data_IF_401763352226
#
_entry.id   IF_401763352226
#
_cell.length_a   1.000
_cell.length_b   1.000
_cell.length_c   1.000
_cell.angle_alpha   90.00
_cell.angle_beta   90.00
_cell.angle_gamma   90.00
#
_symmetry.space_group_name_H-M   'P 1'
#
loop_
_entity.id
_entity.type
_entity.pdbx_description
1 polymer ?
#
# COMPACT_ATOMS: atom_id res chain seq x y z
N UNK A 1 -12.76 20.76 -54.00
CA UNK A 1 -13.31 21.80 -54.61
C UNK A 1 -13.81 22.44 -52.84
N UNK A 2 -12.84 23.30 -53.09
CA UNK A 2 -12.83 24.36 -52.65
C UNK A 2 -13.80 25.38 -51.35
N UNK A 3 -13.53 25.95 -50.40
CA UNK A 3 -12.73 26.22 -49.79
C UNK A 3 -12.49 27.01 -48.34
N UNK A 4 -11.58 27.28 -48.21
CA UNK A 4 -11.51 27.99 -46.28
C UNK A 4 -11.83 29.58 -46.49
N UNK A 5 -12.30 30.05 -45.67
CA UNK A 5 -11.67 32.04 -45.49
C UNK A 5 -11.54 31.89 -44.23
N UNK A 6 -9.88 32.31 -44.21
CA UNK A 6 -9.77 32.95 -43.41
C UNK A 6 -10.33 34.43 -43.15
N UNK A 7 -9.82 35.07 -41.87
CA UNK A 7 -9.53 36.37 -41.79
C UNK A 7 -9.59 36.82 -39.98
N UNK A 8 -8.58 38.21 -40.15
CA UNK A 8 -7.62 38.53 -39.17
C UNK A 8 -8.29 39.32 -37.97
N UNK A 9 -7.24 39.99 -37.02
CA UNK A 9 -6.18 40.99 -37.03
C UNK A 9 -6.87 41.87 -35.79
N UNK A 10 -6.21 42.60 -35.29
CA UNK A 10 -6.30 43.60 -35.06
C UNK A 10 -6.04 43.67 -33.17
N UNK A 11 -5.43 44.46 -32.28
CA UNK A 11 -5.20 45.58 -32.07
C UNK A 11 -4.47 45.85 -31.07
N UNK A 12 -2.70 46.31 -31.26
CA UNK A 12 -1.77 46.93 -30.21
C UNK A 12 -2.39 48.43 -29.72
N UNK A 13 -2.74 47.69 -28.08
CA UNK A 13 -1.96 49.52 -27.26
C UNK A 13 -0.72 49.44 -26.72
N UNK A 14 0.50 50.19 -27.21
CA UNK A 14 1.08 50.77 -26.24
C UNK A 14 0.47 51.83 -25.15
N UNK A 15 0.78 51.77 -24.02
CA UNK A 15 0.78 53.12 -23.29
C UNK A 15 1.90 53.40 -22.23
N UNK A 16 2.18 53.96 -22.70
CA UNK A 16 3.31 55.30 -22.21
C UNK A 16 3.86 55.23 -20.61
N UNK A 17 5.07 55.35 -20.31
CA UNK A 17 5.89 55.68 -19.11
C UNK A 17 5.03 56.39 -18.36
N UNK A 18 5.55 56.92 -16.90
CA UNK A 18 5.95 57.94 -16.01
C UNK A 18 6.78 57.32 -15.27
N UNK A 19 7.89 57.55 -15.40
CA UNK A 19 8.96 57.90 -14.01
C UNK A 19 8.23 58.43 -13.23
N UNK A 20 8.32 58.34 -11.88
CA UNK A 20 8.56 59.22 -10.39
C UNK A 20 9.83 58.30 -9.85
N UNK A 21 10.59 59.24 -9.73
CA UNK A 21 11.66 59.28 -8.62
C UNK A 21 11.36 59.83 -7.38
N UNK A 22 11.43 58.91 -6.37
CA UNK A 22 11.10 59.35 -4.96
C UNK A 22 12.13 58.13 -4.04
N UNK A 23 13.46 58.85 -3.64
CA UNK A 23 14.56 58.90 -2.41
C UNK A 23 13.61 58.72 -1.61
N UNK A 24 13.62 57.77 -0.70
CA UNK A 24 13.57 57.33 0.71
C UNK A 24 14.40 56.53 1.43
N UNK A 25 15.37 57.21 1.60
CA UNK A 25 16.01 56.54 2.48
C UNK A 25 15.12 55.55 3.99
N UNK A 26 14.65 53.99 4.19
CA UNK A 26 15.11 54.12 5.40
C UNK A 26 15.16 52.42 5.94
N UNK A 27 16.66 52.48 6.46
CA UNK A 27 17.18 51.44 7.31
C UNK A 27 15.67 50.51 7.88
N UNK A 28 15.63 49.02 7.98
CA UNK A 28 14.69 48.40 8.45
C UNK A 28 14.95 46.72 7.85
N UNK A 29 16.33 46.15 7.80
CA UNK A 29 16.16 44.48 7.45
C UNK A 29 15.72 43.70 8.56
N UNK A 30 14.26 43.47 8.67
CA UNK A 30 13.46 42.89 9.54
C UNK A 30 13.84 41.76 8.56
N UNK A 31 14.23 40.30 8.83
CA UNK A 31 14.85 39.44 7.92
C UNK A 31 13.72 38.34 8.96
N UNK A 32 12.14 38.49 8.79
CA UNK A 32 11.58 37.50 8.98
C UNK A 32 11.93 36.10 8.73
N UNK A 33 12.31 35.13 9.36
CA UNK A 33 12.26 33.58 8.96
C UNK A 33 11.50 33.34 8.20
N UNK A 34 11.87 32.90 7.11
CA UNK A 34 11.18 32.26 5.91
C UNK A 34 10.27 31.19 6.43
N UNK A 35 9.11 30.88 6.85
CA UNK A 35 8.82 29.72 7.20
C UNK A 35 9.68 28.52 6.78
N UNK A 36 9.99 27.64 7.33
CA UNK A 36 11.04 26.61 6.78
C UNK A 36 9.71 25.90 5.57
N UNK A 37 10.10 24.63 4.50
CA UNK A 37 9.43 24.06 3.89
C UNK A 37 8.30 23.17 5.04
N UNK A 38 7.05 23.47 5.01
CA UNK A 38 6.10 22.39 5.73
C UNK A 38 6.33 21.77 5.11
N UNK A 39 6.48 20.75 6.31
CA UNK A 39 6.77 18.86 6.41
C UNK A 39 5.63 18.51 6.08
N UNK A 40 5.39 18.24 4.90
CA UNK A 40 3.58 17.39 4.68
C UNK A 40 4.04 16.19 5.74
N UNK A 41 3.30 16.09 6.59
CA UNK A 41 2.72 15.35 7.39
C UNK A 41 2.17 14.37 6.42
N UNK A 42 3.15 12.87 6.74
CA UNK A 42 2.35 12.20 5.92
C UNK A 42 1.01 11.21 6.05
N UNK A 43 0.17 11.00 5.33
CA UNK A 43 -1.35 11.00 5.54
C UNK A 43 -1.63 9.89 6.80
N UNK A 44 -2.04 9.86 7.69
CA UNK A 44 -2.60 9.09 9.31
C UNK A 44 -3.27 7.74 8.83
N UNK A 45 -3.03 7.17 7.96
CA UNK A 45 -4.06 5.97 8.06
C UNK A 45 -5.40 5.67 8.88
N UNK A 46 -6.24 5.45 8.47
CA UNK A 46 -7.62 5.15 9.12
C UNK A 46 -8.45 4.18 8.72
N UNK A 47 -8.14 2.98 9.28
CA UNK A 47 -9.17 2.34 8.81
C UNK A 47 -10.21 2.34 9.03
N UNK A 48 -11.22 1.83 8.26
CA UNK A 48 -12.69 1.73 8.45
C UNK A 48 -13.07 0.16 8.10
N UNK A 49 -13.77 -0.40 9.46
CA UNK A 49 -14.61 -1.33 9.56
C UNK A 49 -16.07 -1.28 8.79
N UNK A 50 -15.89 -2.62 7.61
CA UNK A 50 -16.81 -2.84 6.23
C UNK A 50 -16.98 -4.47 7.17
N UNK A 51 -18.36 -5.06 5.72
CA UNK A 51 -18.92 -6.43 5.97
C UNK A 51 -17.76 -7.02 5.94
N UNK A 52 -16.24 -7.14 5.43
CA UNK A 52 -15.61 -8.12 5.55
C UNK A 52 -14.36 -7.93 6.46
N UNK A 53 -14.25 -6.75 6.65
CA UNK A 53 -12.88 -5.92 7.43
C UNK A 53 -13.01 -5.75 8.50
N UNK A 54 -12.52 -6.33 9.93
CA UNK A 54 -12.56 -5.54 10.94
C UNK A 54 -11.34 -5.22 11.54
N UNK A 55 -11.11 -3.73 12.13
CA UNK A 55 -9.72 -3.14 12.40
C UNK A 55 -9.37 -2.54 13.58
N UNK A 56 -8.87 -3.00 14.74
CA UNK A 56 -8.61 -2.44 15.92
C UNK A 56 -7.51 -1.61 15.91
N UNK A 57 -6.93 -0.41 16.03
CA UNK A 57 -6.22 0.26 16.55
C UNK A 57 -5.49 -0.20 18.05
N UNK A 58 -4.11 -0.33 17.47
CA UNK A 58 -3.39 -0.77 18.74
C UNK A 58 -3.19 0.52 20.03
N UNK A 59 -2.69 1.82 19.16
CA UNK A 59 -2.06 2.76 19.42
C UNK A 59 -0.90 3.18 19.26
N UNK A 60 -0.19 2.46 18.93
CA UNK A 60 1.37 3.06 18.61
C UNK A 60 1.52 3.14 16.89
N UNK A 61 0.61 3.53 16.17
CA UNK A 61 0.34 3.36 15.05
C UNK A 61 0.74 1.87 14.44
N UNK A 62 -0.03 0.87 14.76
CA UNK A 62 -0.07 -0.36 14.10
C UNK A 62 -1.67 -0.53 14.32
N UNK A 63 -2.32 -1.49 13.29
CA UNK A 63 -3.76 -1.95 13.06
C UNK A 63 -3.29 -3.52 13.42
N UNK A 64 -4.71 -3.97 13.88
CA UNK A 64 -4.55 -5.53 13.85
C UNK A 64 -6.09 -5.73 13.25
N UNK A 65 -6.11 -6.72 12.25
CA UNK A 65 -7.27 -6.66 11.16
C UNK A 65 -7.87 -7.72 11.37
N UNK A 66 -9.25 -8.60 11.34
CA UNK A 66 -9.42 -9.45 10.87
C UNK A 66 -10.21 -9.65 9.37
N UNK A 67 -9.73 -10.64 8.46
CA UNK A 67 -10.99 -10.52 7.19
C UNK A 67 -11.27 -11.43 7.07
N UNK A 68 -12.82 -11.14 6.92
CA UNK A 68 -14.13 -12.44 6.75
C UNK A 68 -13.58 -13.16 5.06
N UNK A 69 -12.75 -14.27 5.04
CA UNK A 69 -12.92 -14.53 3.65
C UNK A 69 -13.53 -15.53 3.76
N UNK A 70 -13.92 -16.19 4.53
CA UNK A 70 -15.52 -17.60 5.00
C UNK A 70 -15.81 -17.58 3.43
N UNK A 71 -16.27 -17.13 2.75
CA UNK A 71 -17.17 -17.03 1.16
C UNK A 71 -16.01 -17.73 0.52
N UNK A 72 -16.14 -19.06 -0.40
CA UNK A 72 -14.91 -19.53 -1.16
C UNK A 72 -15.30 -18.44 -2.74
N UNK A 73 -16.11 -17.95 -3.08
CA UNK A 73 -15.71 -17.88 -3.87
C UNK A 73 -15.34 -15.79 -4.25
N UNK A 74 -15.50 -15.54 -3.13
CA UNK A 74 -15.65 -13.81 -2.67
C UNK A 74 -13.92 -13.42 -2.46
N UNK A 75 -12.65 -12.52 -3.10
CA UNK A 75 -11.55 -12.10 -3.00
C UNK A 75 -12.07 -11.15 -1.99
N UNK A 76 -11.88 -10.84 -0.55
CA UNK A 76 -11.90 -9.74 0.00
C UNK A 76 -10.70 -8.52 -0.31
N UNK A 77 -10.55 -7.83 -0.85
CA UNK A 77 -9.50 -6.66 -0.95
C UNK A 77 -9.25 -5.60 0.63
N UNK A 78 -7.89 -5.90 0.59
CA UNK A 78 -7.62 -4.34 1.31
C UNK A 78 -6.33 -3.15 1.27
N UNK A 79 -6.86 -2.24 0.56
CA UNK A 79 -5.88 -1.20 0.90
C UNK A 79 -5.16 -1.06 1.66
N UNK A 80 -4.13 -0.96 1.78
CA UNK A 80 -2.65 -0.62 2.92
C UNK A 80 -2.65 0.89 3.31
N UNK A 81 -2.98 1.32 2.18
CA UNK A 81 -2.65 3.04 2.06
C UNK A 81 -3.75 3.92 2.84
N UNK A 82 -5.12 2.80 2.92
CA UNK A 82 -6.72 4.12 3.05
C UNK A 82 -7.00 3.15 3.99
N UNK A 83 -6.56 1.53 4.21
CA UNK A 83 -7.32 0.82 5.82
C UNK A 83 -8.67 0.32 5.35
N UNK A 84 -8.56 0.55 3.91
CA UNK A 84 -10.46 0.05 3.80
C UNK A 84 -10.52 -1.34 2.94
N UNK A 85 -11.26 -2.37 2.79
CA UNK A 85 -12.11 -2.38 2.10
C UNK A 85 -12.17 -2.53 0.14
N UNK A 86 -11.92 -2.95 -0.59
CA UNK A 86 -11.87 -2.84 -2.02
C UNK A 86 -12.02 -3.80 -2.42
N UNK A 87 -13.19 -4.15 -3.95
CA UNK A 87 -13.45 -5.31 -4.28
C UNK A 87 -12.27 -5.52 -5.08
N UNK A 88 -11.56 -6.49 -5.01
CA UNK A 88 -10.38 -7.34 -5.49
C UNK A 88 -10.80 -7.95 -6.81
N UNK A 89 -12.66 -8.35 -6.73
CA UNK A 89 -13.04 -8.74 -8.50
C UNK A 89 -12.84 -7.44 -9.63
N UNK A 90 -12.44 -6.51 -9.24
CA UNK A 90 -12.32 -5.25 -9.82
C UNK A 90 -10.59 -5.02 -9.85
N UNK A 91 -9.60 -4.74 -10.99
CA UNK A 91 -8.12 -5.03 -10.43
C UNK A 91 -7.81 -3.28 -10.34
N UNK A 92 -8.45 -2.80 -9.12
CA UNK A 92 -8.55 -1.02 -8.77
C UNK A 92 -7.49 -1.25 -7.24
N UNK A 93 -7.74 -0.51 -6.71
CA UNK A 93 -6.92 0.26 -5.45
C UNK A 93 -6.46 -0.84 -4.03
N UNK A 94 -7.09 -1.99 -4.30
CA UNK A 94 -6.49 -3.31 -3.28
C UNK A 94 -4.57 -3.40 -3.61
N UNK A 95 -4.13 -3.97 -2.32
CA UNK A 95 -2.61 -4.07 -2.28
C UNK A 95 -2.61 -5.83 -1.91
N UNK A 96 -3.67 -6.04 -0.61
CA UNK A 96 -3.36 -7.79 -0.69
C UNK A 96 -5.34 -8.12 -0.95
N UNK A 97 -5.52 -8.96 -1.31
CA UNK A 97 -6.31 -9.89 -1.46
C UNK A 97 -6.43 -11.53 -0.89
N UNK A 98 -7.81 -11.39 0.13
CA UNK A 98 -7.85 -12.75 0.65
C UNK A 98 -9.31 -13.27 0.14
N UNK A 99 -9.09 -14.71 -0.44
CA UNK A 99 -9.63 -15.88 -0.23
C UNK A 99 -9.51 -17.14 0.35
N UNK A 100 -10.20 -17.73 1.33
CA UNK A 100 -9.97 -18.79 2.64
C UNK A 100 -8.41 -18.40 2.74
N UNK A 101 -7.48 -19.49 2.44
CA UNK A 101 -6.29 -19.45 3.46
C UNK A 101 -5.59 -18.73 2.21
N UNK A 102 -5.66 -18.24 0.81
CA UNK A 102 -5.49 -17.77 -0.13
C UNK A 102 -4.99 -16.42 0.35
N UNK A 103 -3.25 -15.94 0.13
CA UNK A 103 -3.02 -14.46 -0.08
C UNK A 103 -2.53 -14.27 -1.60
N UNK A 104 -3.43 -12.83 -1.92
CA UNK A 104 -2.46 -12.55 -3.20
C UNK A 104 -2.00 -10.71 -2.74
N UNK A 105 -1.27 -10.33 -3.68
CA UNK A 105 -0.88 -9.08 -3.79
C UNK A 105 -0.79 -8.94 -5.19
N UNK A 106 -1.67 -7.23 -5.46
CA UNK A 106 -2.21 -6.61 -6.76
C UNK A 106 -0.70 -6.44 -7.36
N UNK A 107 -0.13 -7.16 -7.86
CA UNK A 107 1.56 -7.43 -8.56
C UNK A 107 1.76 -8.64 -9.48
N UNK A 108 2.52 -8.88 -10.40
CA UNK A 108 3.02 -9.86 -11.05
C UNK A 108 1.46 -10.29 -12.04
N UNK A 109 1.27 -11.60 -11.46
CA UNK A 109 0.38 -12.54 -12.52
C UNK A 109 -1.46 -12.31 -11.80
N UNK A 110 -0.96 -11.74 -10.51
CA UNK A 110 -2.35 -11.56 -9.64
C UNK A 110 -2.90 -10.47 -10.11
N UNK A 111 -2.34 -9.10 -10.62
CA UNK A 111 -3.33 -8.07 -10.60
C UNK A 111 -1.94 -7.04 -11.65
N UNK A 112 -2.93 -6.03 -12.19
CA UNK A 112 -2.32 -4.96 -13.15
C UNK A 112 -1.65 -4.02 -11.99
N UNK A 113 -1.40 -4.23 -10.68
CA UNK A 113 -0.83 -3.14 -10.25
C UNK A 113 0.51 -3.02 -9.60
N UNK A 114 0.92 -2.30 -9.24
CA UNK A 114 2.64 -1.84 -8.89
C UNK A 114 2.86 -2.93 -7.41
N UNK A 115 2.22 -3.76 -6.67
CA UNK A 115 2.47 -4.07 -5.64
C UNK A 115 3.52 -5.19 -5.72
N UNK A 116 4.27 -4.58 -4.36
CA UNK A 116 5.34 -5.76 -4.27
C UNK A 116 6.27 -6.34 -2.61
N UNK A 117 6.33 -7.17 -2.89
CA UNK A 117 5.96 -7.82 -1.29
C UNK A 117 7.68 -8.18 -1.17
N UNK A 118 8.63 -7.80 0.13
CA UNK A 118 9.88 -9.01 0.68
C UNK A 118 9.55 -9.22 1.96
N UNK A 119 9.98 -10.45 1.96
CA UNK A 119 9.53 -11.77 3.14
C UNK A 119 11.34 -11.65 3.90
N UNK A 120 10.60 -11.08 5.05
CA UNK A 120 11.57 -11.02 6.37
C UNK A 120 11.91 -12.07 6.70
N UNK A 121 12.41 -13.25 7.04
CA UNK A 121 12.41 -13.94 7.98
C UNK A 121 13.37 -13.92 9.38
N UNK A 122 12.93 -14.20 10.63
CA UNK A 122 13.77 -14.09 11.58
C UNK A 122 13.57 -12.73 11.60
N UNK A 123 13.18 -11.33 11.48
CA UNK A 123 12.79 -10.18 11.86
C UNK A 123 11.47 -9.70 12.94
N UNK A 124 11.51 -9.18 13.64
CA UNK A 124 10.20 -9.25 14.40
C UNK A 124 9.49 -7.68 14.35
N UNK A 125 8.06 -8.11 14.32
CA UNK A 125 7.48 -6.36 13.69
C UNK A 125 8.01 -5.23 14.68
N UNK A 126 8.29 -5.50 15.86
CA UNK A 126 8.75 -4.40 16.76
C UNK A 126 9.62 -3.63 16.31
N UNK A 127 10.59 -4.87 15.35
CA UNK A 127 12.11 -4.27 15.28
C UNK A 127 11.89 -3.57 13.80
N UNK A 128 11.53 -3.57 12.85
CA UNK A 128 11.25 -3.19 11.67
C UNK A 128 10.43 -1.80 11.53
N UNK A 129 11.19 -0.84 11.36
CA UNK A 129 10.89 0.89 10.78
C UNK A 129 11.29 1.33 9.62
N UNK A 130 11.99 0.25 9.09
CA UNK A 130 12.41 0.63 7.85
C UNK A 130 12.38 -0.37 6.85
N UNK A 131 11.70 0.12 5.14
CA UNK A 131 11.47 -1.23 4.32
C UNK A 131 13.07 -1.41 3.72
N UNK A 132 13.25 -2.68 3.55
CA UNK A 132 14.52 -2.76 2.90
C UNK A 132 14.75 -2.51 1.64
N UNK A 133 15.87 -2.06 1.27
CA UNK A 133 16.55 -1.99 -0.07
C UNK A 133 15.84 -2.97 -0.79
N UNK A 134 16.02 -4.44 -0.73
CA UNK A 134 16.19 -5.26 -1.98
C UNK A 134 15.74 -6.56 -1.38
N UNK A 135 14.84 -6.97 -2.26
CA UNK A 135 13.92 -8.50 -1.78
C UNK A 135 13.08 -8.52 -2.26
N UNK A 136 12.84 -7.52 -3.06
CA UNK A 136 10.80 -7.63 -3.83
C UNK A 136 10.96 -8.34 -4.36
N UNK A 137 9.44 -8.83 -4.74
CA UNK A 137 9.14 -9.67 -5.66
C UNK A 137 7.79 -9.50 -5.70
N UNK A 138 6.87 -10.36 -6.59
CA UNK A 138 5.78 -10.06 -7.10
C UNK A 138 5.22 -11.56 -7.26
N UNK A 139 3.51 -11.40 -6.98
CA UNK A 139 3.03 -13.20 -7.91
C UNK A 139 3.68 -13.67 -8.59
N UNK A 140 3.84 -14.98 -9.03
CA UNK A 140 4.24 -15.38 -9.97
C UNK A 140 3.25 -15.98 -10.83
N UNK A 141 3.79 -16.53 -12.03
CA UNK A 141 2.70 -17.77 -12.80
C UNK A 141 2.91 -19.12 -11.51
N UNK A 142 1.76 -19.77 -11.90
CA UNK A 142 1.96 -21.40 -11.12
C UNK A 142 3.32 -21.65 -11.59
N UNK A 143 3.90 -21.90 -11.09
CA UNK A 143 5.53 -22.84 -10.82
C UNK A 143 5.02 -24.60 -11.50
N UNK A 144 5.75 -25.05 -10.28
CA UNK A 144 5.86 -26.89 -11.00
C UNK A 144 5.72 -27.89 -9.78
N UNK A 145 4.41 -27.13 -8.58
CA UNK A 145 3.60 -27.89 -8.13
C UNK A 145 2.73 -28.50 -8.76
N UNK A 146 1.93 -29.10 -7.99
CA UNK A 146 0.98 -29.75 -7.68
C UNK A 146 -0.30 -29.83 -8.50
N UNK A 147 -0.63 -27.97 -8.02
CA UNK A 147 -2.14 -27.58 -7.82
C UNK A 147 -1.96 -26.13 -9.18
N UNK A 148 -2.80 -25.93 -9.44
CA UNK A 148 -2.77 -24.73 -10.99
C UNK A 148 -3.36 -23.67 -10.28
N UNK A 149 -2.81 -22.81 -9.20
CA UNK A 149 -2.93 -21.68 -8.84
C UNK A 149 -1.51 -20.82 -8.60
N UNK A 150 -1.66 -19.72 -8.94
CA UNK A 150 -0.50 -18.86 -9.20
C UNK A 150 0.42 -18.87 -8.16
N UNK A 151 1.75 -18.83 -8.25
CA UNK A 151 2.66 -19.00 -6.59
C UNK A 151 2.71 -17.70 -6.40
N UNK A 152 1.57 -17.12 -5.33
CA UNK A 152 1.84 -15.94 -4.56
C UNK A 152 3.16 -15.62 -3.66
N UNK A 153 3.38 -14.58 -3.48
CA UNK A 153 4.55 -14.60 -2.41
C UNK A 153 4.46 -14.71 -1.10
N UNK A 154 2.82 -14.82 -0.88
CA UNK A 154 2.34 -15.69 0.37
C UNK A 154 1.68 -17.18 0.51
N UNK A 155 1.73 -17.59 -0.84
CA UNK A 155 1.27 -19.00 -0.77
C UNK A 155 2.39 -19.69 -1.59
N UNK A 156 3.38 -19.04 -2.26
CA UNK A 156 4.61 -20.40 -2.51
C UNK A 156 5.30 -20.90 -1.44
N UNK A 157 6.00 -21.78 -1.71
CA UNK A 157 6.64 -22.56 -1.18
C UNK A 157 7.60 -21.51 0.11
N UNK A 158 7.39 -22.50 1.57
CA UNK A 158 7.70 -21.48 2.59
C UNK A 158 6.75 -20.11 2.75
N UNK A 159 5.82 -20.45 2.38
CA UNK A 159 4.72 -19.28 2.38
C UNK A 159 4.12 -18.91 4.48
N UNK A 160 2.75 -18.37 4.23
CA UNK A 160 2.93 -17.76 5.36
C UNK A 160 2.29 -18.64 6.51
N UNK A 161 1.90 -19.64 6.21
CA UNK A 161 0.98 -21.58 7.34
C UNK A 161 1.91 -22.48 7.03
N UNK A 162 2.04 -22.86 7.78
CA UNK A 162 2.31 -24.76 8.24
C UNK A 162 1.31 -25.43 8.31
N UNK A 163 0.88 -25.94 7.26
CA UNK A 163 -0.36 -27.14 7.45
C UNK A 163 0.04 -28.45 8.43
N UNK A 164 -0.94 -28.83 8.84
CA UNK A 164 -0.55 -29.97 9.46
C UNK A 164 -1.29 -31.08 9.15
N UNK A 165 -1.07 -32.11 8.40
CA UNK A 165 -1.73 -33.11 7.29
C UNK A 165 -2.31 -34.18 8.95
N UNK A 166 -2.17 -34.15 10.00
CA UNK A 166 -3.14 -35.08 11.00
C UNK A 166 -4.40 -34.70 11.54
N UNK A 167 -4.36 -32.84 11.57
CA UNK A 167 -5.35 -32.39 12.16
C UNK A 167 -5.86 -31.19 11.32
N UNK A 168 -5.26 -31.38 10.02
CA UNK A 168 -6.07 -30.02 9.20
C UNK A 168 -6.15 -28.68 9.18
N UNK A 169 -5.04 -28.23 10.44
CA UNK A 169 -5.05 -27.26 10.69
C UNK A 169 -3.98 -25.87 10.04
N UNK A 170 -3.94 -24.88 10.37
CA UNK A 170 -3.08 -23.83 9.68
C UNK A 170 -2.48 -23.41 10.71
N UNK A 171 -1.20 -23.31 10.77
CA UNK A 171 -0.53 -21.98 11.80
C UNK A 171 0.30 -21.60 10.95
N UNK A 172 0.14 -20.18 11.24
CA UNK A 172 1.15 -19.11 10.79
C UNK A 172 2.26 -19.37 11.26
N UNK A 173 3.59 -18.95 10.10
CA UNK A 173 4.86 -19.12 10.31
C UNK A 173 5.42 -17.53 10.78
N UNK A 174 6.11 -17.73 11.79
CA UNK A 174 7.03 -16.68 12.08
C UNK A 174 7.80 -15.74 11.24
N UNK A 175 6.96 -15.06 10.53
CA UNK A 175 7.57 -14.03 9.54
C UNK A 175 7.04 -13.29 8.63
N UNK A 176 7.91 -11.99 8.87
CA UNK A 176 7.33 -11.12 8.16
C UNK A 176 7.25 -10.55 7.02
N UNK A 177 6.41 -9.42 6.60
CA UNK A 177 5.88 -9.28 5.10
C UNK A 177 6.74 -7.80 5.06
N UNK A 178 6.98 -6.96 3.80
CA UNK A 178 6.90 -5.77 3.93
C UNK A 178 6.20 -5.81 2.50
N UNK A 179 5.10 -4.74 2.33
CA UNK A 179 4.41 -4.75 1.04
C UNK A 179 4.62 -3.29 0.89
N UNK A 180 4.92 -2.91 -0.37
CA UNK A 180 4.80 -1.45 -1.34
C UNK A 180 3.88 -1.69 -1.83
N UNK A 181 2.93 -0.50 -1.67
CA UNK A 181 1.78 -0.10 -1.88
C UNK A 181 1.86 -0.03 -3.64
N UNK A 182 0.41 0.27 -4.06
CA UNK A 182 0.62 0.64 -5.38
C UNK A 182 0.85 2.37 -5.42
N UNK A 183 0.02 2.60 -3.93
CA UNK A 183 0.83 4.26 -4.39
C UNK A 183 2.14 4.56 -3.92
N UNK A 184 3.03 3.43 -3.51
CA UNK A 184 4.33 3.60 -3.37
C UNK A 184 4.79 3.88 -1.85
N UNK A 185 3.73 3.89 -0.96
CA UNK A 185 4.43 3.31 0.60
C UNK A 185 4.59 1.78 0.99
N UNK A 186 5.23 2.18 2.23
CA UNK A 186 5.96 0.71 2.73
C UNK A 186 4.83 0.16 4.01
N UNK A 187 4.58 -0.94 4.22
CA UNK A 187 3.53 -2.10 5.19
C UNK A 187 4.56 -2.85 5.63
N UNK A 188 4.49 -3.26 7.03
CA UNK A 188 5.21 -4.18 7.38
C UNK A 188 3.89 -5.30 7.96
N UNK A 189 3.55 -6.71 7.70
CA UNK A 189 2.48 -7.38 7.48
C UNK A 189 2.65 -8.48 8.05
N UNK A 190 2.66 -8.95 9.26
CA UNK A 190 2.21 -10.52 10.15
C UNK A 190 1.05 -11.07 9.91
N UNK A 191 1.03 -12.40 9.51
CA UNK A 191 -0.09 -13.28 9.91
C UNK A 191 -0.52 -13.69 10.83
N UNK A 192 -1.23 -13.45 11.69
CA UNK A 192 -1.38 -14.20 13.30
C UNK A 192 -2.28 -15.49 13.35
N UNK A 193 -3.23 -15.34 12.97
CA UNK A 193 -4.06 -16.26 12.70
C UNK A 193 -4.89 -16.84 11.73
N UNK A 194 -5.31 -17.87 11.13
CA UNK A 194 -6.64 -18.27 10.09
C UNK A 194 -7.55 -18.34 10.49
N UNK A 195 -7.74 -18.23 11.74
CA UNK A 195 -8.81 -18.91 12.98
C UNK A 195 -9.66 -17.36 13.84
N UNK A 196 -10.68 -17.51 13.76
CA UNK A 196 -11.21 -16.89 14.70
C UNK A 196 -11.18 -17.42 16.25
N UNK A 197 -11.98 -16.46 16.81
CA UNK A 197 -11.52 -17.13 18.49
C UNK A 197 -12.58 -18.19 19.07
N UNK A 198 -13.62 -18.63 17.81
CA UNK A 198 -14.63 -19.84 17.65
C UNK A 198 -14.01 -21.12 17.24
N UNK A 199 -12.45 -20.84 16.59
CA UNK A 199 -12.07 -21.41 15.97
C UNK A 199 -12.39 -21.41 14.40
N UNK A 200 -13.25 -20.84 14.13
CA UNK A 200 -13.84 -20.74 12.55
C UNK A 200 -12.61 -20.68 11.46
N UNK A 201 -12.45 -21.33 10.67
CA UNK A 201 -11.62 -21.48 9.52
C UNK A 201 -12.07 -20.30 8.93
N UNK A 202 -10.69 -19.40 7.73
CA UNK A 202 -10.67 -18.47 7.02
C UNK A 202 -11.27 -17.07 7.44
N UNK A 203 -11.10 -17.02 8.66
CA UNK A 203 -10.98 -15.87 9.32
C UNK A 203 -9.32 -15.40 10.03
N UNK A 204 -9.02 -14.63 8.63
CA UNK A 204 -7.19 -14.14 9.07
C UNK A 204 -7.36 -12.80 9.58
N UNK A 205 -6.43 -13.30 10.51
CA UNK A 205 -5.91 -12.00 11.63
C UNK A 205 -4.33 -11.61 10.62
N UNK A 206 -4.61 -10.45 10.60
CA UNK A 206 -3.25 -9.92 10.51
C UNK A 206 -2.88 -8.69 11.41
N UNK A 207 -1.76 -8.31 11.82
CA UNK A 207 -0.66 -6.97 12.36
C UNK A 207 -0.63 -6.41 11.39
N UNK A 208 -0.53 -5.26 11.31
CA UNK A 208 0.24 -4.39 9.93
C UNK A 208 0.72 -2.91 10.46
N UNK A 209 1.22 -2.09 9.82
CA UNK A 209 1.53 -0.68 10.11
C UNK A 209 2.37 -0.13 9.38
N UNK A 210 2.35 1.29 8.89
CA UNK A 210 3.39 1.66 7.68
C UNK A 210 4.95 1.51 8.08
N UNK A 211 5.97 1.89 7.91
CA UNK A 211 7.03 1.72 7.67
C UNK A 211 7.79 3.22 6.68
N UNK A 212 9.14 3.64 7.27
CA UNK A 212 9.79 4.20 6.26
C UNK A 212 10.45 3.72 5.18
N UNK A 213 10.12 4.64 3.86
CA UNK A 213 11.28 3.84 2.73
C UNK A 213 12.31 3.61 2.92
N UNK A 214 13.03 3.06 2.26
CA UNK A 214 14.18 2.37 2.35
C UNK A 214 15.05 3.65 2.15
N UNK A 215 16.56 3.52 2.53
CA UNK A 215 17.52 4.30 2.72
C UNK A 215 18.60 4.19 0.93
N UNK A 216 18.54 5.38 0.35
CA UNK A 216 19.40 5.15 -0.72
C UNK A 216 18.74 3.82 -1.60
N UNK A 217 17.04 3.73 -2.18
CA UNK A 217 16.23 3.04 -3.09
C UNK A 217 15.36 4.48 -3.55
N UNK A 218 15.64 4.59 -4.62
CA UNK A 218 14.78 5.32 -6.03
C UNK A 218 14.81 4.11 -7.09
N UNK A 219 13.55 3.64 -7.28
CA UNK A 219 12.88 2.62 -8.09
C UNK A 219 13.47 2.22 -9.51
#
# INVERSE_FOLDING_TARGET
>A
MFPIPFRPGFLSRACAALLVAGLSAACGDDLQPQPGPEEEEDPVVHPEDSANLKHQDNGDGSFTSVVNATEPTLWVGLDLDTGKEVSAAEDTAWDLAFQRFVVKSRGGVSGTGSVQVAVLAGTSFGQLTQAPATGWTTDAADGDDVDTTPDTVFNASGGWYLYDLQFHTLTPRPQLYVVRSDQGAYFKVELLSYYDAAGTPANVKLHWAKVTAPVGGQP
#
